data_IF_265660508310
#
_entry.id   IF_265660508310
#
_cell.length_a   1.000
_cell.length_b   1.000
_cell.length_c   1.000
_cell.angle_alpha   90.00
_cell.angle_beta   90.00
_cell.angle_gamma   90.00
#
_symmetry.space_group_name_H-M   'P 1'
#
loop_
_entity.id
_entity.type
_entity.pdbx_description
1 polymer ?
#
# COMPACT_ATOMS: atom_id res chain seq x y z
N UNK A 1 -60.79 2.12 9.08
CA UNK A 1 -60.29 1.18 8.38
C UNK A 1 -59.13 1.30 7.32
N UNK A 2 -57.78 0.89 8.03
CA UNK A 2 -56.72 1.02 6.73
C UNK A 2 -56.58 -0.60 5.81
N UNK A 3 -57.03 -0.04 4.73
CA UNK A 3 -56.90 -1.27 3.10
C UNK A 3 -55.89 -1.33 2.93
N UNK A 4 -54.92 -2.23 3.83
CA UNK A 4 -54.04 -2.80 2.77
C UNK A 4 -53.57 -2.75 1.24
N UNK A 5 -52.69 -2.30 1.26
CA UNK A 5 -52.29 -2.01 -0.13
C UNK A 5 -52.24 -3.28 -0.31
N UNK A 6 -52.70 -4.15 -0.70
CA UNK A 6 -52.29 -5.65 -1.66
C UNK A 6 -52.70 -5.17 -3.12
N UNK A 7 -50.93 -4.84 -3.05
CA UNK A 7 -50.75 -4.88 -4.44
C UNK A 7 -50.88 -6.47 -5.60
N UNK A 8 -51.23 -6.39 -6.64
CA UNK A 8 -51.26 -7.98 -6.72
C UNK A 8 -49.59 -8.29 -7.72
N UNK A 9 -49.25 -9.47 -7.50
CA UNK A 9 -47.86 -9.85 -7.68
C UNK A 9 -47.44 -9.18 -9.33
N UNK A 10 -48.57 -9.02 -10.48
CA UNK A 10 -48.63 -8.40 -11.46
C UNK A 10 -48.32 -6.94 -11.35
N UNK A 11 -49.09 -6.35 -10.25
CA UNK A 11 -48.87 -4.75 -10.16
C UNK A 11 -47.47 -4.20 -9.70
N UNK A 12 -46.91 -5.43 -8.60
CA UNK A 12 -45.50 -5.18 -8.33
C UNK A 12 -44.31 -5.04 -9.55
N UNK A 13 -44.55 -6.28 -10.21
CA UNK A 13 -43.34 -6.09 -11.54
C UNK A 13 -43.63 -5.24 -12.15
N UNK A 14 -44.83 -4.60 -13.02
CA UNK A 14 -44.48 -3.42 -13.88
C UNK A 14 -44.29 -1.98 -13.05
N UNK A 15 -44.60 -1.87 -11.48
CA UNK A 15 -44.00 -0.60 -11.13
C UNK A 15 -43.06 -0.24 -10.25
N UNK A 16 -42.55 -1.48 -9.44
CA UNK A 16 -41.63 -1.36 -8.94
C UNK A 16 -40.48 -2.35 -10.07
N UNK A 17 -39.50 -1.29 -10.06
CA UNK A 17 -38.18 -2.08 -11.09
C UNK A 17 -37.51 -3.08 -9.89
N UNK A 18 -38.13 -3.86 -9.48
CA UNK A 18 -37.29 -5.17 -8.62
C UNK A 18 -36.02 -5.68 -9.59
N UNK A 19 -34.77 -5.52 -9.74
CA UNK A 19 -33.62 -6.09 -9.73
C UNK A 19 -34.17 -7.25 -11.11
N UNK A 20 -33.69 -7.85 -11.72
CA UNK A 20 -34.10 -9.28 -12.16
C UNK A 20 -33.24 -10.07 -11.65
N UNK A 21 -33.70 -10.71 -10.97
CA UNK A 21 -32.92 -11.91 -10.31
C UNK A 21 -31.43 -12.10 -10.31
N UNK A 22 -30.74 -12.27 -11.91
CA UNK A 22 -29.28 -11.77 -12.18
C UNK A 22 -29.21 -10.65 -11.45
N UNK A 23 -29.46 -9.42 -11.71
CA UNK A 23 -29.10 -8.27 -11.75
C UNK A 23 -28.72 -8.20 -10.20
N UNK A 24 -29.72 -8.62 -9.19
CA UNK A 24 -29.60 -8.35 -7.67
C UNK A 24 -28.45 -9.47 -7.46
N UNK A 25 -28.30 -10.61 -7.64
CA UNK A 25 -26.99 -11.92 -7.70
C UNK A 25 -25.45 -11.12 -7.85
N UNK A 26 -25.79 -10.52 -9.36
CA UNK A 26 -24.25 -9.45 -9.50
C UNK A 26 -24.10 -8.72 -8.33
N UNK A 27 -25.19 -7.74 -8.01
CA UNK A 27 -24.86 -6.84 -6.64
C UNK A 27 -24.13 -7.09 -5.65
N UNK A 28 -25.54 -8.50 -5.19
CA UNK A 28 -24.49 -9.07 -3.80
C UNK A 28 -23.07 -9.42 -4.22
N UNK A 29 -22.50 -10.50 -4.89
CA UNK A 29 -21.19 -10.74 -5.27
C UNK A 29 -19.95 -9.67 -5.15
N UNK A 30 -20.88 -8.24 -5.86
CA UNK A 30 -19.57 -6.82 -5.67
C UNK A 30 -19.76 -7.05 -4.30
N UNK A 31 -20.78 -6.71 -3.21
CA UNK A 31 -20.82 -6.37 -2.17
C UNK A 31 -20.06 -7.49 -1.26
N UNK A 32 -19.71 -8.80 -1.49
CA UNK A 32 -19.11 -9.43 -0.57
C UNK A 32 -17.90 -9.40 -0.98
N UNK A 33 -17.33 -9.23 -2.36
CA UNK A 33 -15.83 -9.10 -2.28
C UNK A 33 -15.58 -7.31 -1.62
N UNK A 34 -16.40 -6.47 -1.66
CA UNK A 34 -15.85 -5.44 -1.15
C UNK A 34 -15.88 -6.01 0.75
N UNK A 35 -16.91 -6.11 1.37
CA UNK A 35 -16.80 -6.86 2.54
C UNK A 35 -15.75 -7.39 2.92
N UNK A 36 -15.02 -8.45 2.21
CA UNK A 36 -14.09 -9.27 2.07
C UNK A 36 -12.35 -8.46 1.60
N UNK A 37 -12.56 -7.45 0.99
CA UNK A 37 -11.46 -6.70 0.62
C UNK A 37 -11.21 -6.06 2.17
N UNK A 38 -12.55 -5.28 2.63
CA UNK A 38 -12.42 -4.62 4.08
C UNK A 38 -11.82 -5.72 5.56
N UNK A 39 -11.84 -6.52 5.14
CA UNK A 39 -11.84 -7.75 6.69
C UNK A 39 -10.52 -8.01 6.50
N UNK A 40 -9.97 -8.09 4.31
CA UNK A 40 -8.25 -8.07 4.57
C UNK A 40 -7.79 -7.21 4.90
N UNK A 41 -7.91 -5.96 4.60
CA UNK A 41 -7.56 -4.45 4.89
C UNK A 41 -6.85 -4.72 6.18
N UNK A 42 -8.31 -4.97 6.84
CA UNK A 42 -8.19 -4.84 8.31
C UNK A 42 -7.26 -5.72 9.22
N UNK A 43 -7.20 -7.37 8.60
CA UNK A 43 -6.52 -8.29 9.10
C UNK A 43 -4.54 -7.73 8.74
N UNK A 44 -4.50 -6.80 7.56
CA UNK A 44 -3.41 -7.01 7.21
C UNK A 44 -2.75 -5.86 8.18
N UNK A 45 -3.25 -5.00 8.88
CA UNK A 45 -2.66 -4.29 9.40
C UNK A 45 -2.68 -4.47 10.64
N UNK A 46 -2.74 -5.92 11.26
CA UNK A 46 -2.28 -6.86 12.27
C UNK A 46 -1.05 -7.28 11.85
N UNK A 47 -0.84 -7.67 10.66
CA UNK A 47 0.09 -8.63 10.18
C UNK A 47 1.51 -8.21 9.46
N UNK A 48 1.19 -6.25 9.36
CA UNK A 48 1.98 -5.54 8.67
C UNK A 48 3.52 -6.08 8.89
N UNK A 49 4.20 -5.68 10.11
CA UNK A 49 5.32 -5.99 10.37
C UNK A 49 6.08 -7.28 10.52
N UNK A 50 4.91 -8.37 10.58
CA UNK A 50 5.26 -9.59 10.27
C UNK A 50 6.08 -9.59 8.52
N UNK A 51 5.10 -9.25 7.55
CA UNK A 51 4.87 -9.55 5.87
C UNK A 51 6.09 -8.81 5.86
N UNK A 52 6.16 -7.17 6.05
CA UNK A 52 7.40 -6.41 6.25
C UNK A 52 7.74 -6.02 7.14
N UNK A 53 8.78 -6.80 7.55
CA UNK A 53 9.78 -6.43 8.46
C UNK A 53 10.57 -4.77 8.20
N UNK A 54 10.66 -3.46 9.28
CA UNK A 54 11.11 -2.39 8.75
C UNK A 54 12.76 -2.83 9.05
N UNK A 55 13.40 -3.15 7.58
CA UNK A 55 14.51 -3.57 7.10
C UNK A 55 15.00 -2.61 6.45
N UNK A 56 16.08 -1.69 6.90
CA UNK A 56 16.51 -0.69 5.63
C UNK A 56 16.83 -0.98 4.29
N UNK A 57 17.83 -2.31 4.13
CA UNK A 57 18.20 -2.54 3.10
C UNK A 57 17.41 -3.40 1.86
N UNK A 58 15.91 -3.93 3.09
CA UNK A 58 14.35 -4.99 2.18
C UNK A 58 14.14 -3.38 1.18
N UNK A 59 14.01 -3.97 -0.25
CA UNK A 59 13.95 -3.06 -0.98
C UNK A 59 12.16 -3.91 -1.98
N UNK A 60 11.22 -3.56 -1.81
CA UNK A 60 9.95 -3.81 -1.87
C UNK A 60 9.48 -3.24 -3.47
N UNK A 61 9.25 -3.96 -4.47
CA UNK A 61 8.72 -3.88 -5.82
C UNK A 61 7.31 -4.72 -5.54
N UNK A 62 6.82 -3.36 -6.09
CA UNK A 62 4.92 -4.09 -6.89
C UNK A 62 4.60 -5.48 -6.57
N UNK A 63 5.22 -6.39 -7.82
CA UNK A 63 5.09 -7.43 -7.77
C UNK A 63 5.50 -8.00 -6.66
N UNK A 64 6.41 -8.28 -5.63
CA UNK A 64 6.96 -8.91 -4.68
C UNK A 64 6.17 -8.25 -3.51
N UNK A 65 5.35 -7.22 -3.52
CA UNK A 65 4.39 -6.87 -2.19
C UNK A 65 2.83 -8.02 -2.93
N UNK A 66 2.92 -8.10 -3.65
CA UNK A 66 1.35 -8.52 -3.98
C UNK A 66 2.02 -10.17 -3.74
N UNK A 67 2.79 -10.90 -4.39
CA UNK A 67 3.30 -12.48 -4.15
C UNK A 67 2.78 -12.33 -2.26
N UNK A 68 3.61 -11.42 -1.63
CA UNK A 68 3.69 -11.60 -0.26
C UNK A 68 2.68 -11.30 0.21
N UNK A 69 1.72 -10.79 -0.17
CA UNK A 69 -0.06 -10.24 0.17
C UNK A 69 -0.89 -11.58 -0.13
N UNK A 70 -0.54 -12.17 -1.26
CA UNK A 70 -1.14 -13.64 -1.53
C UNK A 70 -0.82 -15.03 -0.96
N UNK A 71 0.34 -14.61 -0.26
CA UNK A 71 0.81 -15.76 0.64
C UNK A 71 0.73 -15.37 1.85
N UNK A 72 -0.17 -14.76 2.52
CA UNK A 72 -0.46 -13.97 3.91
C UNK A 72 -1.68 -14.83 4.30
N UNK A 73 -1.31 -15.29 5.58
CA UNK A 73 -2.48 -15.55 6.67
C UNK A 73 -3.69 -14.55 6.15
N UNK A 74 -3.85 -13.25 6.47
CA UNK A 74 -4.81 -12.39 5.75
C UNK A 74 -5.61 -13.17 4.68
N UNK A 75 -4.96 -12.76 3.77
CA UNK A 75 -5.52 -13.09 2.44
C UNK A 75 -6.12 -14.60 2.47
N UNK A 76 -5.42 -15.50 2.85
CA UNK A 76 -5.81 -17.41 3.07
C UNK A 76 -7.35 -17.09 4.06
N UNK A 77 -7.31 -16.30 4.57
CA UNK A 77 -8.94 -16.00 5.50
C UNK A 77 -9.53 -14.87 4.75
N UNK A 78 -9.52 -14.63 3.43
CA UNK A 78 -10.08 -13.45 2.95
C UNK A 78 -10.17 -14.00 1.24
N UNK A 79 -9.95 -14.96 0.79
CA UNK A 79 -9.85 -15.18 -0.86
C UNK A 79 -10.22 -14.55 -1.99
N UNK A 80 -11.53 -13.93 -1.34
CA UNK A 80 -12.24 -12.71 -2.62
C UNK A 80 -11.82 -11.23 -2.39
N UNK A 81 -10.41 -11.13 -1.83
CA UNK A 81 -10.23 -9.57 -1.41
C UNK A 81 -9.29 -9.19 -2.50
N UNK A 82 -9.63 -8.00 -2.95
CA UNK A 82 -9.32 -7.52 -4.29
C UNK A 82 -8.16 -6.53 -3.99
N UNK A 83 -6.82 -7.07 -4.23
CA UNK A 83 -5.43 -6.43 -3.95
C UNK A 83 -5.56 -5.33 -5.35
N UNK A 84 -5.99 -3.71 -4.61
CA UNK A 84 -5.61 -3.09 -5.91
C UNK A 84 -4.40 -2.57 -5.16
N UNK A 85 -3.95 -1.87 -6.50
CA UNK A 85 -2.60 -1.06 -6.99
C UNK A 85 -2.81 -0.02 -5.89
N UNK A 86 -3.72 0.65 -5.19
CA UNK A 86 -3.61 1.73 -4.31
C UNK A 86 -3.58 0.97 -2.90
N UNK A 87 -3.79 -0.10 -2.56
CA UNK A 87 -3.35 -1.03 -1.47
C UNK A 87 -1.68 -1.28 -1.55
N UNK A 88 -1.59 -1.79 -2.60
CA UNK A 88 0.32 -1.94 -2.59
C UNK A 88 0.85 -0.28 -3.12
N UNK A 89 0.59 0.02 -3.33
CA UNK A 89 0.84 2.06 -3.06
C UNK A 89 0.98 2.47 -1.84
N UNK A 90 0.17 2.37 -0.63
CA UNK A 90 0.01 2.46 0.19
C UNK A 90 0.52 1.48 1.43
N UNK A 91 0.80 0.45 1.01
CA UNK A 91 1.96 -0.54 1.56
C UNK A 91 3.26 0.22 1.55
N UNK A 92 3.75 0.00 0.58
CA UNK A 92 4.88 0.25 -0.57
C UNK A 92 5.48 1.92 0.31
N UNK A 93 4.66 2.77 0.78
CA UNK A 93 4.73 4.24 1.24
C UNK A 93 5.13 4.26 2.44
N UNK A 94 3.96 3.23 3.62
CA UNK A 94 4.34 2.89 4.54
C UNK A 94 5.49 2.09 4.95
N UNK A 95 5.78 1.72 4.26
CA UNK A 95 7.20 0.82 4.45
C UNK A 95 8.48 1.62 4.46
N UNK A 96 8.61 2.30 3.46
CA UNK A 96 9.47 3.16 2.86
C UNK A 96 9.52 4.70 4.00
N UNK A 97 8.58 4.99 4.40
CA UNK A 97 7.97 5.58 5.56
C UNK A 97 9.07 5.20 7.04
N UNK A 98 8.54 4.03 7.10
CA UNK A 98 9.29 3.53 8.32
C UNK A 98 11.03 3.62 8.16
N UNK A 99 11.26 2.74 7.29
CA UNK A 99 12.41 2.67 7.32
C UNK A 99 13.25 4.21 6.83
N UNK A 100 12.44 4.99 6.48
CA UNK A 100 13.35 6.73 6.24
C UNK A 100 14.60 6.80 6.91
N UNK A 101 14.33 7.15 8.39
CA UNK A 101 15.46 7.88 8.80
C UNK A 101 16.36 6.50 9.05
N UNK A 102 16.28 5.23 9.34
CA UNK A 102 17.34 4.69 9.24
C UNK A 102 18.41 4.45 7.94
N UNK A 103 17.38 5.06 6.62
CA UNK A 103 18.55 4.77 5.19
C UNK A 103 18.86 5.64 5.00
N UNK A 104 18.59 7.38 5.89
CA UNK A 104 19.12 8.47 6.15
C UNK A 104 20.30 8.31 6.93
N UNK A 105 20.71 7.63 7.64
CA UNK A 105 21.67 7.68 8.46
C UNK A 105 22.71 6.33 7.71
N UNK A 106 22.17 5.55 6.95
CA UNK A 106 22.94 4.63 6.29
C UNK A 106 23.46 5.62 5.08
N UNK A 107 23.21 6.48 4.75
CA UNK A 107 23.70 7.38 3.25
C UNK A 107 24.34 8.67 4.20
N UNK A 108 23.91 8.92 5.49
CA UNK A 108 25.18 9.83 5.58
C UNK A 108 26.66 9.83 6.25
N UNK A 109 26.78 7.95 6.55
CA UNK A 109 27.68 7.73 7.35
C UNK A 109 28.63 7.52 5.38
N UNK A 110 28.40 6.46 4.54
CA UNK A 110 28.87 6.59 3.35
C UNK A 110 29.11 8.13 3.01
N UNK A 111 28.59 9.17 3.11
CA UNK A 111 28.78 10.05 2.12
C UNK A 111 29.95 11.08 3.19
N UNK A 112 29.90 11.15 4.81
CA UNK A 112 30.86 11.51 5.78
C UNK A 112 32.13 11.08 5.69
N UNK A 113 32.63 10.09 4.31
CA UNK A 113 33.67 9.13 3.92
C UNK A 113 34.66 10.87 2.67
N UNK A 114 33.62 11.10 2.49
CA UNK A 114 34.26 12.23 1.20
C UNK A 114 33.40 13.57 1.08
N UNK A 115 32.85 13.65 1.80
CA UNK A 115 31.96 15.24 1.92
C UNK A 115 31.68 15.63 2.93
N UNK A 116 31.30 16.72 3.53
CA UNK A 116 31.24 17.80 4.30
C UNK A 116 29.96 18.86 4.07
N UNK A 117 29.53 19.87 5.06
CA UNK A 117 28.57 20.64 4.61
C UNK A 117 28.54 21.36 3.60
N UNK A 118 29.72 21.85 3.49
CA UNK A 118 30.12 22.90 2.31
C UNK A 118 30.55 22.73 1.14
N UNK A 119 30.75 21.45 0.87
CA UNK A 119 30.63 20.89 -0.77
C UNK A 119 29.91 19.55 -0.69
N UNK A 120 28.86 19.00 -0.32
CA UNK A 120 27.72 18.40 -0.66
C UNK A 120 26.72 19.05 -1.40
N UNK A 121 26.38 17.95 -2.62
CA UNK A 121 25.19 18.29 -3.24
C UNK A 121 23.85 17.30 -3.86
N UNK A 122 23.06 17.65 -4.38
CA UNK A 122 21.90 16.35 -4.10
C UNK A 122 22.70 15.14 -5.45
N UNK A 123 23.75 15.72 -6.56
CA UNK A 123 24.28 14.98 -6.86
C UNK A 123 24.84 14.13 -6.63
N UNK A 124 25.67 14.42 -5.54
CA UNK A 124 26.57 13.68 -4.68
C UNK A 124 26.32 12.69 -3.65
N UNK A 125 25.00 12.76 -3.36
CA UNK A 125 24.15 11.74 -2.50
C UNK A 125 23.70 10.86 -3.16
N UNK A 126 22.84 11.28 -4.71
CA UNK A 126 22.54 9.93 -5.47
C UNK A 126 23.40 9.55 -5.74
N UNK A 127 25.10 9.99 -6.39
CA UNK A 127 26.23 9.51 -6.71
C UNK A 127 26.32 8.01 -5.75
N UNK A 128 26.63 9.01 -4.82
CA UNK A 128 27.19 7.96 -3.74
C UNK A 128 26.05 6.66 -3.32
N UNK A 129 25.11 7.16 -3.71
CA UNK A 129 23.93 5.72 -3.24
C UNK A 129 23.77 5.07 -4.55
N UNK A 130 24.54 5.50 -5.73
CA UNK A 130 24.60 4.25 -6.61
C UNK A 130 25.92 3.14 -6.80
N UNK A 131 27.48 4.08 -6.51
CA UNK A 131 28.30 3.01 -6.12
C UNK A 131 28.51 2.17 -4.96
N UNK A 132 27.22 2.25 -4.32
CA UNK A 132 26.89 1.56 -2.84
C UNK A 132 26.30 0.60 -3.13
N UNK A 133 25.01 0.75 -4.05
CA UNK A 133 24.20 0.00 -4.80
C UNK A 133 23.02 0.14 -4.08
N UNK A 134 22.68 1.27 -3.43
CA UNK A 134 21.51 2.36 -2.51
C UNK A 134 21.08 2.82 -2.96
N UNK A 135 20.59 2.99 -4.57
CA UNK A 135 19.69 3.70 -6.00
C UNK A 135 18.42 3.51 -5.19
N UNK A 136 17.73 3.15 -4.48
CA UNK A 136 16.40 2.31 -4.09
C UNK A 136 16.05 3.60 -3.09
N UNK A 137 16.59 3.49 -1.95
CA UNK A 137 17.23 4.49 -0.73
C UNK A 137 16.13 5.90 -1.07
N UNK A 138 16.90 6.59 -2.02
CA UNK A 138 15.92 8.10 -2.54
C UNK A 138 14.98 7.95 -3.76
N UNK A 139 14.79 6.50 -4.16
CA UNK A 139 13.98 6.68 -4.91
C UNK A 139 11.99 6.81 -4.72
N UNK A 140 11.91 6.34 -3.48
CA UNK A 140 10.30 6.73 -3.20
C UNK A 140 10.52 8.57 -3.53
N UNK A 141 11.37 9.26 -2.62
CA UNK A 141 11.36 10.85 -2.51
C UNK A 141 12.57 11.16 -2.44
N UNK A 142 13.05 11.47 -3.83
CA UNK A 142 14.77 12.08 -3.91
C UNK A 142 14.66 12.76 -3.13
N UNK A 143 13.94 13.98 -3.62
CA UNK A 143 14.59 15.40 -2.66
C UNK A 143 14.40 15.24 -1.53
N UNK A 144 13.41 14.89 -0.57
CA UNK A 144 13.08 14.68 1.07
C UNK A 144 14.20 14.01 1.22
N UNK A 145 14.62 12.66 0.55
CA UNK A 145 16.14 12.29 1.14
C UNK A 145 17.81 12.46 1.10
N UNK A 146 17.16 13.71 -0.06
CA UNK A 146 19.00 14.57 -0.18
C UNK A 146 18.63 15.47 0.33
N UNK A 147 17.44 16.16 0.69
CA UNK A 147 17.75 17.37 1.48
C UNK A 147 17.61 17.03 3.29
N UNK A 148 17.23 15.87 3.81
CA UNK A 148 17.65 14.87 5.15
C UNK A 148 19.20 14.73 5.49
N UNK A 149 19.57 14.64 4.76
CA UNK A 149 20.83 13.43 4.61
C UNK A 149 22.11 14.68 4.15
N UNK A 150 21.84 15.74 3.55
CA UNK A 150 22.89 16.93 3.74
C UNK A 150 22.23 17.63 4.87
N UNK A 151 21.58 17.74 5.58
CA UNK A 151 20.75 18.32 6.88
C UNK A 151 21.68 17.62 8.11
N UNK A 152 21.74 16.52 7.68
CA UNK A 152 22.70 15.74 8.71
C UNK A 152 24.01 15.82 9.04
N UNK A 153 24.97 16.19 7.65
CA UNK A 153 26.43 16.33 7.64
C UNK A 153 26.65 17.65 8.49
N UNK A 154 27.60 17.42 9.26
CA UNK A 154 28.23 18.63 9.85
C UNK A 154 29.22 19.09 9.21
#
# INVERSE_FOLDING_TARGET
>A
MAKALQHSKDTALRYYQVPDAREALRRQRHIDVIDETVAFEDSLLNEFDSLFPPVPYASWNEDGIRERLLDSDAYAAHPMANLTDALIQRIKARFNDEVFEQRAEILERHLHQEYNRDNITKYAVIDVSKRHKLHYFPASDQDKMCHKVISMLK
#
